data_IF_394116161299
#
_entry.id   IF_394116161299
#
_cell.length_a   1.000
_cell.length_b   1.000
_cell.length_c   1.000
_cell.angle_alpha   90.00
_cell.angle_beta   90.00
_cell.angle_gamma   90.00
#
_symmetry.space_group_name_H-M   'P 1'
#
loop_
_entity.id
_entity.type
_entity.pdbx_description
1 polymer ?
#
# COMPACT_ATOMS: atom_id res chain seq x y z
N UNK A 1 -16.22 12.75 16.18
CA UNK A 1 -16.85 12.04 15.28
C UNK A 1 -16.98 10.92 16.60
N UNK A 2 -18.25 10.28 16.55
CA UNK A 2 -18.62 9.43 17.26
C UNK A 2 -18.06 7.69 16.77
N UNK A 3 -17.31 7.44 18.20
CA UNK A 3 -16.47 6.36 17.99
C UNK A 3 -16.98 4.97 17.70
N UNK A 4 -18.39 5.26 17.97
CA UNK A 4 -19.36 3.92 17.17
C UNK A 4 -19.59 3.98 15.35
N UNK A 5 -19.64 5.04 14.92
CA UNK A 5 -19.51 4.97 13.54
C UNK A 5 -18.11 4.90 12.80
N UNK A 6 -17.02 5.56 13.52
CA UNK A 6 -15.59 5.08 13.17
C UNK A 6 -15.46 3.53 13.28
N UNK A 7 -15.74 2.45 14.13
CA UNK A 7 -15.20 1.63 14.26
C UNK A 7 -16.04 0.77 13.41
N UNK A 8 -17.53 1.21 12.98
CA UNK A 8 -18.41 0.55 11.85
C UNK A 8 -17.73 1.16 10.23
N UNK A 9 -16.94 1.72 9.84
CA UNK A 9 -16.30 2.40 8.67
C UNK A 9 -15.31 1.46 9.12
N UNK A 10 -14.61 0.77 10.01
CA UNK A 10 -13.35 0.52 10.22
C UNK A 10 -13.87 -0.63 9.45
N UNK A 11 -14.76 -1.70 10.19
CA UNK A 11 -14.86 -3.22 9.74
C UNK A 11 -15.75 -2.86 7.99
N UNK A 12 -16.03 -2.40 7.87
CA UNK A 12 -16.63 -2.45 6.12
C UNK A 12 -15.46 -2.05 5.74
N UNK A 13 -14.07 -1.19 5.61
CA UNK A 13 -13.07 -1.07 5.14
C UNK A 13 -12.70 -2.26 5.49
N UNK A 14 -12.27 -3.36 6.24
CA UNK A 14 -11.82 -5.02 6.73
C UNK A 14 -12.52 -5.56 5.67
N UNK A 15 -13.79 -5.39 5.35
CA UNK A 15 -14.74 -6.10 4.52
C UNK A 15 -13.97 -5.97 2.99
N UNK A 16 -14.06 -4.85 2.89
CA UNK A 16 -13.35 -4.25 1.57
C UNK A 16 -12.29 -4.82 0.86
N UNK A 17 -11.31 -4.93 1.77
CA UNK A 17 -9.96 -5.26 1.42
C UNK A 17 -9.71 -6.63 1.42
N UNK A 18 -10.61 -7.62 1.95
CA UNK A 18 -10.79 -8.71 2.49
C UNK A 18 -10.47 -9.59 0.73
N UNK A 19 -11.05 -9.47 0.03
CA UNK A 19 -10.77 -10.07 -1.26
C UNK A 19 -9.95 -9.56 -2.19
N UNK A 20 -9.02 -8.83 -2.05
CA UNK A 20 -8.04 -8.20 -3.02
C UNK A 20 -6.94 -9.39 -2.87
N UNK A 21 -6.51 -9.57 -4.22
CA UNK A 21 -5.72 -10.61 -4.79
C UNK A 21 -4.68 -9.85 -5.05
N UNK A 22 -3.80 -10.14 -3.88
CA UNK A 22 -2.65 -9.22 -3.30
C UNK A 22 -1.31 -9.54 -4.71
N UNK A 23 -0.74 -8.79 -5.13
CA UNK A 23 0.28 -9.01 -6.28
C UNK A 23 -0.15 -9.64 -7.30
N UNK A 24 -1.46 -10.16 -7.72
CA UNK A 24 -1.31 -11.22 -8.56
C UNK A 24 -1.02 -10.50 -10.33
N UNK A 25 -1.20 -9.04 -10.16
CA UNK A 25 -0.77 -8.58 -11.78
C UNK A 25 0.62 -7.66 -11.47
N UNK A 26 1.72 -8.32 -10.41
CA UNK A 26 2.72 -7.54 -10.29
C UNK A 26 3.87 -7.57 -10.91
N UNK A 27 4.20 -6.93 -12.07
CA UNK A 27 5.31 -7.48 -12.65
C UNK A 27 4.93 -7.42 -14.24
N UNK A 28 3.48 -7.25 -14.69
CA UNK A 28 2.66 -7.19 -15.87
C UNK A 28 2.47 -5.61 -16.41
N UNK A 29 2.98 -5.79 -17.80
CA UNK A 29 2.94 -4.82 -18.37
C UNK A 29 1.29 -3.79 -18.04
N UNK A 30 1.54 -2.79 -18.16
CA UNK A 30 0.39 -1.60 -18.03
C UNK A 30 0.47 -0.17 -18.87
N UNK A 31 -0.39 0.16 -19.78
CA UNK A 31 -0.70 1.22 -20.42
C UNK A 31 -1.05 2.80 -19.16
N UNK A 32 -1.60 2.15 -18.11
CA UNK A 32 -1.66 3.60 -16.61
C UNK A 32 -0.71 3.68 -16.12
N UNK A 33 0.55 2.66 -16.14
CA UNK A 33 1.63 2.88 -14.82
C UNK A 33 2.76 2.53 -15.50
N UNK A 34 3.74 3.43 -14.63
CA UNK A 34 4.98 2.56 -15.14
C UNK A 34 5.36 1.44 -14.32
N UNK A 35 5.57 0.34 -14.97
CA UNK A 35 6.26 -0.40 -14.51
C UNK A 35 7.90 -1.31 -14.21
N UNK A 36 8.01 -1.34 -13.15
CA UNK A 36 9.32 -2.07 -13.13
C UNK A 36 9.31 -3.43 -12.59
N UNK A 37 10.65 -3.89 -13.01
CA UNK A 37 10.34 -5.99 -13.26
C UNK A 37 10.89 -6.64 -12.23
N UNK A 38 12.13 -5.49 -11.51
CA UNK A 38 12.81 -5.94 -9.92
C UNK A 38 12.66 -5.44 -8.97
N UNK A 39 12.92 -5.89 -7.93
CA UNK A 39 12.87 -5.41 -6.62
C UNK A 39 13.90 -4.68 -6.72
N UNK A 40 15.46 -4.81 -7.26
CA UNK A 40 16.91 -4.14 -7.24
C UNK A 40 16.11 -2.96 -8.22
N UNK A 41 15.75 -2.79 -8.90
CA UNK A 41 15.38 -1.44 -9.65
C UNK A 41 14.32 -0.82 -9.16
N UNK A 42 13.56 -1.39 -8.69
CA UNK A 42 12.62 -0.04 -7.83
C UNK A 42 13.10 0.20 -6.36
N UNK A 43 13.67 -0.43 -6.19
CA UNK A 43 15.11 -0.07 -4.72
C UNK A 43 15.87 1.27 -5.44
N UNK A 44 16.26 0.81 -6.38
CA UNK A 44 18.06 1.26 -6.85
C UNK A 44 17.55 2.96 -7.44
N UNK A 45 16.28 2.81 -7.89
CA UNK A 45 16.36 4.23 -9.52
C UNK A 45 14.87 4.43 -8.67
N UNK A 46 13.90 4.05 -8.07
CA UNK A 46 12.85 4.49 -7.80
C UNK A 46 12.73 5.22 -5.88
N UNK A 47 13.66 4.34 -5.21
CA UNK A 47 13.28 4.86 -3.36
C UNK A 47 13.31 6.04 -3.05
N UNK A 48 14.28 7.07 -3.81
CA UNK A 48 14.20 8.55 -3.94
C UNK A 48 13.01 9.16 -4.12
N UNK A 49 12.36 9.23 -4.77
CA UNK A 49 10.92 9.31 -5.63
C UNK A 49 10.09 8.90 -4.84
N UNK A 50 9.87 7.79 -4.65
CA UNK A 50 9.18 7.41 -3.51
C UNK A 50 8.60 8.18 -1.97
N UNK A 51 10.43 8.12 -1.30
CA UNK A 51 10.35 8.89 -0.59
C UNK A 51 9.79 10.54 -0.62
N UNK A 52 9.85 11.12 -2.04
CA UNK A 52 9.98 12.35 -1.99
C UNK A 52 7.77 12.63 -1.33
N UNK A 53 7.42 11.47 -2.36
CA UNK A 53 5.98 11.60 -2.35
C UNK A 53 5.34 11.13 -0.61
N UNK A 54 5.35 9.37 -0.37
CA UNK A 54 5.18 8.91 0.63
C UNK A 54 5.13 9.28 1.72
N UNK A 55 6.81 9.97 2.10
CA UNK A 55 7.29 11.06 3.34
C UNK A 55 6.24 11.84 3.62
N UNK A 56 6.46 12.98 2.51
CA UNK A 56 4.80 14.19 2.62
C UNK A 56 3.85 13.83 2.92
N UNK A 57 3.30 12.83 2.01
CA UNK A 57 1.84 11.97 1.97
C UNK A 57 1.60 11.61 3.85
N UNK A 58 2.28 11.39 4.15
CA UNK A 58 2.23 10.43 5.48
C UNK A 58 2.01 11.03 6.61
N UNK A 59 2.94 12.32 6.52
CA UNK A 59 3.23 13.45 7.86
C UNK A 59 2.27 14.16 7.81
N UNK A 60 1.46 14.63 6.23
CA UNK A 60 0.83 15.39 6.30
C UNK A 60 -0.76 14.59 7.08
N UNK A 61 -0.95 12.85 6.46
CA UNK A 61 -2.45 12.11 7.18
C UNK A 61 -2.63 12.71 8.15
N UNK A 62 -0.73 12.03 8.61
CA UNK A 62 -0.68 11.63 10.58
C UNK A 62 -1.27 12.64 11.14
N UNK A 63 -0.77 14.29 11.33
CA UNK A 63 -1.01 15.07 12.05
C UNK A 63 -2.42 15.28 12.07
N UNK A 64 -3.31 15.36 10.70
CA UNK A 64 -4.63 15.03 10.68
C UNK A 64 -5.55 14.38 11.25
N UNK A 65 -5.05 13.25 11.26
CA UNK A 65 -5.33 12.39 11.88
C UNK A 65 -5.39 12.53 13.44
N UNK A 66 -4.47 12.65 13.67
CA UNK A 66 -3.96 12.72 15.46
C UNK A 66 -5.28 13.83 16.04
N UNK A 67 -5.30 14.52 15.31
CA UNK A 67 -6.27 15.69 15.64
C UNK A 67 -7.73 15.30 15.80
N UNK A 68 -8.24 14.40 14.35
CA UNK A 68 -9.28 14.04 14.34
C UNK A 68 -9.91 13.08 15.01
N UNK A 69 -8.93 11.87 14.93
CA UNK A 69 -9.79 10.45 15.79
C UNK A 69 -8.41 10.02 17.09
N UNK A 70 -7.22 10.76 17.34
CA UNK A 70 -6.80 10.24 18.58
C UNK A 70 -5.43 9.11 17.82
N UNK A 71 -4.56 9.14 18.46
CA UNK A 71 -3.47 7.93 18.08
C UNK A 71 -4.06 7.01 18.52
N UNK A 72 -5.26 6.04 19.62
CA UNK A 72 -5.44 4.79 20.27
C UNK A 72 -6.65 4.85 18.58
N UNK A 73 -7.17 5.32 18.23
CA UNK A 73 -7.95 5.04 17.05
C UNK A 73 -7.11 4.49 15.82
N UNK A 74 -6.02 5.07 15.69
CA UNK A 74 -4.92 4.96 14.26
C UNK A 74 -4.34 3.78 14.76
N UNK A 75 -4.00 3.44 15.99
CA UNK A 75 -3.20 2.31 16.43
C UNK A 75 -3.88 0.66 16.61
N UNK A 76 -5.48 1.14 16.76
CA UNK A 76 -6.23 -0.12 16.64
C UNK A 76 -7.09 -0.13 14.53
N UNK A 77 -6.78 1.15 14.12
CA UNK A 77 -6.96 0.82 12.51
C UNK A 77 -5.62 0.02 12.39
N UNK A 78 -4.53 0.52 12.45
CA UNK A 78 -2.69 -0.68 12.26
C UNK A 78 -3.42 -2.07 12.59
N UNK A 79 -3.28 -2.13 13.68
CA UNK A 79 -3.89 -3.43 14.38
C UNK A 79 -4.21 -4.35 13.47
N UNK A 80 -5.46 -3.73 13.15
CA UNK A 80 -6.86 -4.40 12.72
C UNK A 80 -6.75 -4.66 11.36
N UNK A 81 -5.84 -3.96 10.56
CA UNK A 81 -5.61 -3.98 9.18
C UNK A 81 -4.54 -4.60 8.98
N UNK A 82 -3.54 -4.98 9.97
CA UNK A 82 -2.37 -5.58 9.92
C UNK A 82 -2.47 -7.20 9.83
N UNK A 83 -3.62 -7.51 10.86
CA UNK A 83 -4.18 -8.96 11.83
C UNK A 83 -5.17 -9.48 10.66
N UNK A 84 -6.14 -8.56 9.65
CA UNK A 84 -6.36 -8.98 8.45
C UNK A 84 -5.51 -9.30 7.34
N UNK A 85 -5.27 -8.54 6.50
CA UNK A 85 -4.15 -8.27 5.82
C UNK A 85 -3.26 -9.05 5.63
N UNK A 86 -2.36 -9.13 7.01
CA UNK A 86 -0.90 -9.74 6.65
C UNK A 86 -0.76 -11.30 6.15
N UNK A 87 -1.26 -12.29 6.33
CA UNK A 87 -1.50 -13.51 5.83
C UNK A 87 -1.48 -13.59 4.14
N UNK A 88 -2.70 -12.73 4.03
CA UNK A 88 -2.59 -13.08 2.42
C UNK A 88 -1.57 -12.06 1.72
N UNK A 89 -1.26 -10.90 2.08
CA UNK A 89 -0.08 -9.96 1.56
C UNK A 89 0.94 -11.41 1.50
N UNK A 90 1.37 -11.86 2.74
CA UNK A 90 2.50 -12.57 2.72
C UNK A 90 2.22 -13.97 1.67
N UNK A 91 1.19 -14.12 1.53
CA UNK A 91 0.97 -15.41 0.28
C UNK A 91 0.96 -14.88 -0.93
N UNK A 92 0.87 -13.88 -1.28
CA UNK A 92 0.68 -13.25 -2.75
C UNK A 92 2.05 -12.71 -2.68
N UNK A 93 2.89 -12.44 -1.84
CA UNK A 93 4.08 -11.78 -2.34
C UNK A 93 4.73 -13.37 -2.25
N UNK A 94 4.77 -14.91 -1.92
CA UNK A 94 5.20 -16.04 -1.88
C UNK A 94 4.75 -16.17 -3.70
N UNK A 95 3.36 -15.77 -3.79
CA UNK A 95 3.01 -16.48 -5.35
C UNK A 95 3.73 -15.44 -6.50
N UNK A 96 4.20 -14.13 -6.12
CA UNK A 96 4.72 -13.12 -6.59
C UNK A 96 6.02 -13.48 -6.91
N UNK A 97 6.54 -13.91 -6.11
CA UNK A 97 8.44 -14.06 -6.39
C UNK A 97 8.82 -15.40 -7.28
N UNK A 98 7.66 -16.52 -6.97
CA UNK A 98 7.50 -17.67 -7.77
C UNK A 98 7.26 -17.49 -8.92
N UNK A 99 6.43 -16.85 -9.61
CA UNK A 99 6.60 -16.33 -11.05
C UNK A 99 7.53 -15.65 -11.29
N UNK A 100 8.24 -14.46 -10.88
CA UNK A 100 9.69 -14.11 -10.92
C UNK A 100 10.49 -14.94 -11.44
N UNK A 101 10.87 -15.91 -10.78
CA UNK A 101 11.37 -16.91 -10.61
C UNK A 101 11.24 -17.78 -11.89
N UNK A 102 10.31 -18.13 -12.10
CA UNK A 102 9.43 -18.72 -13.59
C UNK A 102 9.73 -18.15 -14.76
N UNK A 103 9.86 -16.85 -14.43
CA UNK A 103 10.43 -15.70 -15.75
C UNK A 103 11.70 -15.66 -15.79
N UNK A 104 12.59 -15.89 -15.10
CA UNK A 104 13.71 -16.05 -14.74
C UNK A 104 14.09 -14.58 -14.44
N UNK A 105 13.52 -13.56 -13.86
CA UNK A 105 13.89 -12.77 -13.67
C UNK A 105 13.87 -12.29 -12.13
N UNK A 106 14.46 -11.44 -11.27
CA UNK A 106 15.03 -11.74 -9.71
C UNK A 106 13.71 -11.61 -9.11
N UNK A 107 13.92 -12.58 -8.47
CA UNK A 107 12.98 -13.19 -7.55
C UNK A 107 13.48 -12.40 -6.19
N UNK A 108 14.77 -12.05 -5.84
CA UNK A 108 15.10 -12.09 -4.47
C UNK A 108 15.14 -10.76 -3.85
N UNK A 109 14.21 -10.93 -3.06
CA UNK A 109 13.56 -9.30 -1.89
C UNK A 109 14.95 -8.97 -1.37
N UNK A 110 16.56 -10.02 -1.24
CA UNK A 110 17.21 -9.58 -0.18
C UNK A 110 16.93 -9.71 1.04
N UNK A 111 15.87 -10.08 1.40
CA UNK A 111 15.51 -10.51 2.63
C UNK A 111 14.79 -9.39 3.20
N UNK A 112 14.25 -8.37 2.31
CA UNK A 112 12.73 -7.38 2.68
C UNK A 112 11.58 -7.99 2.40
N UNK A 113 11.37 -9.22 2.65
CA UNK A 113 10.21 -9.68 2.46
C UNK A 113 9.51 -9.10 3.92
N UNK A 114 9.96 -8.78 4.70
CA UNK A 114 8.93 -8.53 5.98
C UNK A 114 8.60 -6.96 5.66
N UNK A 115 9.74 -5.91 5.40
CA UNK A 115 9.70 -4.94 5.01
C UNK A 115 8.62 -4.63 3.81
N UNK A 116 8.79 -5.64 3.09
CA UNK A 116 7.60 -5.14 2.00
C UNK A 116 6.15 -5.06 2.19
N UNK A 117 5.78 -6.35 3.02
CA UNK A 117 4.67 -6.92 3.54
C UNK A 117 4.25 -5.49 4.47
N UNK A 118 5.23 -5.01 5.45
CA UNK A 118 4.54 -4.12 6.58
C UNK A 118 4.49 -2.70 5.24
N UNK A 119 5.25 -2.24 4.38
CA UNK A 119 5.15 -0.97 3.86
C UNK A 119 3.63 -1.40 3.07
N UNK A 120 2.99 -2.72 2.17
CA UNK A 120 1.92 -2.74 2.15
C UNK A 120 0.58 -2.49 3.59
N UNK A 121 0.71 -2.84 4.37
CA UNK A 121 0.19 -2.95 5.57
C UNK A 121 0.16 -1.37 5.99
N UNK A 122 0.87 -0.63 6.30
CA UNK A 122 0.80 0.53 6.46
C UNK A 122 0.23 1.52 5.61
N UNK A 123 0.11 1.59 4.15
CA UNK A 123 -0.46 1.78 3.31
C UNK A 123 -1.61 1.64 2.98
N UNK A 124 -2.07 0.37 3.72
CA UNK A 124 -3.52 0.19 3.31
C UNK A 124 -4.10 0.78 4.24
N UNK A 125 -3.42 0.88 5.84
CA UNK A 125 -3.92 1.29 6.99
C UNK A 125 -4.52 2.67 7.04
N UNK A 126 -2.99 3.36 6.32
CA UNK A 126 -3.67 5.05 5.87
C UNK A 126 -4.68 5.00 5.15
N UNK A 127 -4.73 4.11 4.26
CA UNK A 127 -5.93 4.58 3.20
C UNK A 127 -7.51 4.19 4.00
N UNK A 128 -7.30 2.99 5.34
CA UNK A 128 -8.49 3.50 6.01
C UNK A 128 -8.26 4.30 7.16
N UNK A 129 -7.64 4.80 7.51
CA UNK A 129 -7.66 6.20 8.03
C UNK A 129 -8.15 7.32 7.50
N UNK A 130 -7.68 7.48 6.21
CA UNK A 130 -8.17 8.56 5.40
C UNK A 130 -10.09 8.41 5.37
N UNK A 131 -9.95 7.44 4.96
CA UNK A 131 -11.77 6.77 4.91
C UNK A 131 -12.83 6.76 6.37
N UNK A 132 -12.03 7.00 7.40
CA UNK A 132 -12.56 7.02 8.62
C UNK A 132 -12.68 8.82 8.91
N UNK A 133 -11.60 9.42 8.79
CA UNK A 133 -11.90 10.94 8.88
C UNK A 133 -12.64 11.55 7.41
N UNK A 134 -12.98 10.66 6.89
CA UNK A 134 -13.86 11.22 6.09
C UNK A 134 -13.27 12.21 4.24
N UNK A 135 -11.50 12.05 4.40
CA UNK A 135 -11.17 12.65 3.47
C UNK A 135 -9.83 11.48 2.91
N UNK A 136 -10.66 10.85 1.80
CA UNK A 136 -9.78 9.77 0.74
C UNK A 136 -8.86 10.98 -0.06
N UNK A 137 -7.60 10.66 0.00
CA UNK A 137 -6.24 10.95 -0.33
C UNK A 137 -5.64 10.32 -1.66
N UNK A 138 -4.27 10.48 -1.07
CA UNK A 138 -3.00 9.78 -1.25
C UNK A 138 -3.50 8.14 -1.32
N UNK A 139 -3.65 7.89 0.00
CA UNK A 139 -3.69 6.46 0.63
C UNK A 139 -4.28 5.84 -0.13
N UNK A 140 -5.97 6.23 -0.17
CA UNK A 140 -6.83 5.98 -1.01
C UNK A 140 -6.80 5.39 -2.67
N UNK A 141 -6.18 5.98 -3.27
CA UNK A 141 -5.14 6.24 -4.53
C UNK A 141 -4.18 5.14 -4.45
N UNK A 142 -3.47 5.10 -3.93
CA UNK A 142 -2.74 3.51 -3.56
C UNK A 142 -3.47 2.19 -3.49
N UNK A 143 -4.05 2.11 -2.22
CA UNK A 143 -4.99 1.35 -2.00
C UNK A 143 -6.01 0.64 -3.44
N UNK A 144 -6.18 1.88 -4.18
CA UNK A 144 -6.94 1.49 -5.88
C UNK A 144 -6.19 0.46 -7.00
N UNK A 145 -4.75 0.69 -6.47
CA UNK A 145 -3.27 0.27 -7.09
C UNK A 145 -3.66 -1.18 -6.58
N UNK A 146 -3.60 -1.20 -5.21
CA UNK A 146 -3.51 -2.49 -4.49
C UNK A 146 -4.26 -3.40 -4.83
N UNK A 147 -5.65 -2.86 -5.02
CA UNK A 147 -6.77 -3.62 -5.01
C UNK A 147 -6.79 -3.90 -6.71
N UNK A 148 -6.06 -3.44 -7.28
CA UNK A 148 -6.00 -3.98 -8.85
C UNK A 148 -4.41 -4.95 -8.93
N UNK A 149 -4.15 -5.67 -7.32
CA UNK A 149 -3.46 -6.54 -7.31
C UNK A 149 -2.12 -6.14 -8.04
N UNK A 150 -1.43 -5.32 -7.83
CA UNK A 150 -0.54 -4.36 -8.04
C UNK A 150 0.13 -3.77 -6.92
N UNK A 151 1.35 -3.59 -7.03
CA UNK A 151 2.30 -3.44 -5.88
C UNK A 151 2.80 -1.62 -6.41
N UNK A 152 2.34 -0.68 -5.80
CA UNK A 152 2.81 0.40 -5.60
C UNK A 152 4.62 0.53 -4.89
N UNK A 153 5.29 1.40 -5.60
CA UNK A 153 6.38 1.11 -5.62
C UNK A 153 6.95 2.45 -5.22
N UNK A 154 6.29 3.80 -6.28
CA UNK A 154 6.94 5.37 -6.13
C UNK A 154 6.19 5.83 -7.19
N UNK A 155 6.46 7.11 -8.00
CA UNK A 155 5.28 7.94 -8.53
C UNK A 155 6.37 8.24 -9.39
N UNK A 156 6.18 8.65 -10.39
CA UNK A 156 6.97 9.00 -11.86
C UNK A 156 6.30 10.55 -12.10
N UNK A 157 6.94 11.46 -12.36
CA UNK A 157 6.85 12.59 -12.85
C UNK A 157 6.23 13.68 -11.23
N UNK A 158 6.22 14.62 -11.44
CA UNK A 158 5.75 15.86 -9.91
C UNK A 158 4.46 15.54 -9.65
N UNK A 159 4.31 14.66 -8.98
CA UNK A 159 3.75 15.11 -7.50
C UNK A 159 2.13 16.10 -7.89
N UNK A 160 1.32 16.39 -6.95
CA UNK A 160 0.32 15.62 -7.96
C UNK A 160 -0.22 14.91 -9.37
N UNK A 161 1.09 15.90 -10.26
CA UNK A 161 0.98 15.38 -11.22
C UNK A 161 1.70 14.22 -11.99
N UNK A 162 1.83 13.04 -12.80
CA UNK A 162 2.15 11.90 -13.01
C UNK A 162 1.47 10.81 -12.71
N UNK A 163 2.09 9.35 -12.48
CA UNK A 163 1.60 8.49 -12.26
C UNK A 163 2.02 7.36 -11.67
N UNK A 164 1.48 6.24 -10.97
CA UNK A 164 2.46 5.42 -10.07
C UNK A 164 3.18 4.80 -11.21
N UNK A 165 4.35 4.45 -10.02
CA UNK A 165 5.66 3.18 -10.26
C UNK A 165 4.90 2.19 -9.49
N UNK A 166 4.85 1.08 -10.79
CA UNK A 166 4.17 -0.21 -9.70
C UNK A 166 5.21 -1.32 -10.08
N UNK A 167 5.03 -2.37 -9.51
CA UNK A 167 5.62 -4.01 -9.86
C UNK A 167 3.76 -4.53 -9.86
#
# INVERSE_FOLDING_TARGET
>A
MDKDIMKEKVESFLKEIRDINWFIHAGEDSDKYTVVLSFTEAWDQWNNKMLEVWDKESHSIEKFAIDSIGDDMIDLIFKRVAEETGPKISEGLVKFQDRLKKMGLDSDTYGLDYEIIDFVKRDTAWACVEIVIGKKGFFNRVLEVLSEGRWTCAWDGSYPLGQFVVM
#
